data_IF_529371081578
#
_entry.id   IF_529371081578
#
_cell.length_a   1.000
_cell.length_b   1.000
_cell.length_c   1.000
_cell.angle_alpha   90.00
_cell.angle_beta   90.00
_cell.angle_gamma   90.00
#
_symmetry.space_group_name_H-M   'P 1'
#
loop_
_entity.id
_entity.type
_entity.pdbx_description
1 polymer ?
#
# COMPACT_ATOMS: atom_id res chain seq x y z
N UNK A 1 -9.20 3.55 -12.60
CA UNK A 1 -8.89 4.39 -10.94
C UNK A 1 -8.83 5.07 -11.19
N UNK A 2 -10.33 5.63 -10.45
CA UNK A 2 -10.31 7.52 -10.21
C UNK A 2 -9.54 7.86 -8.86
N UNK A 3 -8.76 9.07 -8.53
CA UNK A 3 -8.32 9.78 -7.51
C UNK A 3 -9.00 10.89 -7.26
N UNK A 4 -8.90 11.28 -5.65
CA UNK A 4 -9.35 12.23 -5.39
C UNK A 4 -8.20 13.26 -4.37
N UNK A 5 -6.76 12.55 -4.34
CA UNK A 5 -6.02 13.10 -3.28
C UNK A 5 -5.26 12.43 -3.36
N UNK A 6 -4.15 12.59 -2.97
CA UNK A 6 -2.55 12.01 -3.01
C UNK A 6 -2.22 10.59 -1.84
N UNK A 7 -2.68 10.64 -1.35
CA UNK A 7 -2.68 9.75 0.59
C UNK A 7 -3.00 8.53 -0.22
N UNK A 8 -2.22 6.90 0.63
CA UNK A 8 -2.52 5.99 -0.03
C UNK A 8 -3.60 5.24 -0.19
N UNK A 9 -4.61 5.64 0.55
CA UNK A 9 -6.17 5.50 0.21
C UNK A 9 -6.78 6.28 -0.84
N UNK A 10 -6.62 7.40 -1.27
CA UNK A 10 -7.42 8.69 -2.24
C UNK A 10 -7.60 8.11 -3.33
N UNK A 11 -8.11 6.81 -3.61
CA UNK A 11 -8.11 6.19 -5.00
C UNK A 11 -9.18 5.46 -4.87
N UNK A 12 -9.89 4.94 -5.64
CA UNK A 12 -11.45 4.11 -5.77
C UNK A 12 -10.28 2.37 -5.36
N UNK A 13 -10.13 1.56 -5.79
CA UNK A 13 -8.78 0.51 -5.61
C UNK A 13 -8.62 0.50 -4.67
N UNK A 14 -7.79 1.34 -3.54
CA UNK A 14 -7.25 1.38 -2.13
C UNK A 14 -8.48 1.57 -1.54
N UNK A 15 -9.76 2.41 -1.82
CA UNK A 15 -10.96 2.23 -0.88
C UNK A 15 -11.68 0.85 -0.50
N UNK A 16 -11.73 0.24 -1.91
CA UNK A 16 -12.40 -0.95 -1.82
C UNK A 16 -11.41 -2.20 -1.15
N UNK A 17 -9.98 -1.85 -1.32
CA UNK A 17 -9.29 -2.75 -0.70
C UNK A 17 -9.61 -2.79 0.89
N UNK A 18 -9.80 -1.84 1.27
CA UNK A 18 -10.26 -1.32 2.54
C UNK A 18 -11.68 -1.95 3.28
N UNK A 19 -12.44 -1.80 2.31
CA UNK A 19 -13.53 -3.17 2.31
C UNK A 19 -13.30 -4.57 2.33
N UNK A 20 -12.47 -5.24 1.31
CA UNK A 20 -12.19 -6.27 1.75
C UNK A 20 -11.21 -6.70 2.67
N UNK A 21 -10.80 -5.76 3.78
CA UNK A 21 -9.98 -6.05 4.90
C UNK A 21 -10.76 -6.24 6.12
N UNK A 22 -12.08 -5.21 6.18
CA UNK A 22 -12.92 -5.12 7.24
C UNK A 22 -14.20 -6.47 6.74
N UNK A 23 -14.38 -7.09 5.86
CA UNK A 23 -15.28 -8.11 5.61
C UNK A 23 -14.81 -9.65 5.67
N UNK A 24 -13.51 -9.19 5.69
CA UNK A 24 -12.27 -10.90 6.21
C UNK A 24 -12.75 -10.43 7.73
N UNK A 25 -12.64 -11.55 8.50
CA UNK A 25 -12.66 -12.52 10.00
C UNK A 25 -11.28 -11.68 10.07
N UNK A 26 -11.39 -11.26 11.26
CA UNK A 26 -9.92 -11.38 12.05
C UNK A 26 -8.52 -11.68 12.16
N UNK A 27 -8.52 -13.00 12.33
CA UNK A 27 -7.43 -14.04 11.37
C UNK A 27 -7.35 -14.35 10.29
N UNK A 28 -7.78 -13.31 9.60
CA UNK A 28 -7.44 -13.26 7.99
C UNK A 28 -7.23 -12.38 7.73
N UNK A 29 -7.09 -10.88 8.33
CA UNK A 29 -6.97 -9.60 7.40
C UNK A 29 -5.23 -9.57 7.50
N UNK A 30 -4.41 -10.31 8.01
CA UNK A 30 -3.27 -10.02 7.62
C UNK A 30 -3.12 -10.65 6.43
N UNK A 31 -3.67 -11.86 6.23
CA UNK A 31 -3.17 -12.82 5.08
C UNK A 31 -3.98 -11.98 3.69
N UNK A 32 -4.78 -11.18 3.76
CA UNK A 32 -5.55 -10.12 2.84
C UNK A 32 -4.10 -9.35 2.55
N UNK A 33 -4.17 -8.45 3.82
CA UNK A 33 -2.68 -7.76 3.33
C UNK A 33 -1.37 -8.14 2.91
N UNK A 34 -1.12 -9.92 3.40
CA UNK A 34 0.06 -9.96 2.27
C UNK A 34 -0.43 -10.39 1.29
N UNK A 35 -1.32 -11.04 0.64
CA UNK A 35 -1.50 -11.14 -0.68
C UNK A 35 -1.69 -10.31 -1.21
N UNK A 36 -2.07 -8.91 -0.79
CA UNK A 36 -1.79 -7.20 -2.27
C UNK A 36 -0.39 -6.72 -2.37
N UNK A 37 0.49 -7.27 -0.98
CA UNK A 37 1.84 -7.29 -1.30
C UNK A 37 2.27 -8.28 -1.84
N UNK A 38 1.82 -9.52 -2.12
CA UNK A 38 2.81 -10.66 -3.06
C UNK A 38 1.87 -10.18 -4.25
N UNK A 39 0.82 -9.59 -4.63
CA UNK A 39 0.47 -9.50 -6.23
C UNK A 39 0.96 -9.09 -7.13
N UNK A 40 1.84 -7.60 -6.42
CA UNK A 40 2.63 -7.03 -7.42
C UNK A 40 4.14 -7.46 -7.72
N UNK A 41 4.54 -8.59 -6.87
CA UNK A 41 5.72 -9.37 -6.93
C UNK A 41 5.80 -10.56 -8.03
N UNK A 42 4.38 -10.84 -8.49
CA UNK A 42 4.28 -11.93 -9.57
C UNK A 42 5.06 -11.54 -10.50
N UNK A 43 5.66 -12.05 -11.46
CA UNK A 43 6.61 -11.71 -12.68
C UNK A 43 5.79 -10.97 -13.46
N UNK A 44 5.84 -9.84 -14.14
CA UNK A 44 4.57 -9.43 -15.31
C UNK A 44 5.59 -8.41 -15.97
N UNK A 45 5.24 -8.23 -17.15
CA UNK A 45 6.02 -7.38 -18.22
C UNK A 45 5.71 -5.62 -17.99
N UNK A 46 4.18 -5.86 -17.42
CA UNK A 46 3.55 -4.54 -16.65
C UNK A 46 3.03 -4.85 -15.79
N UNK A 47 2.82 -3.76 -14.14
CA UNK A 47 2.38 -3.87 -13.61
C UNK A 47 0.34 -3.06 -13.61
N UNK A 48 -0.45 -3.22 -13.30
CA UNK A 48 -1.24 -2.83 -13.63
C UNK A 48 -1.76 -2.10 -11.99
N UNK A 49 -2.67 -1.02 -12.16
CA UNK A 49 -2.78 0.43 -10.97
C UNK A 49 -3.73 -0.58 -9.96
N UNK A 50 -4.80 -1.39 -10.61
CA UNK A 50 -5.81 -2.13 -9.62
C UNK A 50 -4.88 -3.12 -8.90
N UNK A 51 -3.57 -3.74 -9.14
CA UNK A 51 -2.65 -4.50 -8.43
C UNK A 51 -1.85 -3.14 -7.10
N UNK A 52 -1.39 -2.20 -8.30
CA UNK A 52 -0.04 -1.26 -7.42
C UNK A 52 -1.22 -0.39 -6.24
N UNK A 53 -2.15 -0.01 -6.78
CA UNK A 53 -3.22 0.81 -5.39
C UNK A 53 -3.45 -0.02 -3.74
N UNK A 54 -3.77 -0.95 -4.18
CA UNK A 54 -3.98 -2.02 -2.96
C UNK A 54 -2.48 -2.34 -2.30
N UNK A 55 -1.48 -2.75 -2.90
CA UNK A 55 0.05 -2.71 -2.46
C UNK A 55 0.09 -1.49 -1.43
N UNK A 56 0.32 -0.44 -2.53
CA UNK A 56 0.62 0.77 -1.54
C UNK A 56 -0.25 1.03 -0.29
N UNK A 57 -1.56 0.48 -0.20
CA UNK A 57 -2.75 0.72 0.97
C UNK A 57 -2.00 -0.31 2.11
N UNK A 58 -1.72 -1.89 1.67
CA UNK A 58 -1.03 -2.76 2.18
C UNK A 58 0.26 -1.98 3.16
N UNK A 59 0.80 -1.45 2.38
CA UNK A 59 2.03 -1.07 2.81
C UNK A 59 2.05 0.15 3.69
N UNK A 60 1.15 0.58 3.42
CA UNK A 60 0.88 1.88 4.73
C UNK A 60 0.77 1.61 5.62
N UNK A 61 -0.86 0.01 5.68
CA UNK A 61 -0.94 -0.55 6.98
C UNK A 61 0.04 -1.05 8.33
N UNK A 62 0.67 -1.76 6.88
CA UNK A 62 2.37 -2.51 7.74
C UNK A 62 3.00 -1.20 8.51
N UNK A 63 3.44 0.07 7.35
CA UNK A 63 4.15 1.06 7.85
C UNK A 63 3.48 1.61 9.52
N UNK A 64 1.64 1.85 9.26
CA UNK A 64 1.13 2.21 10.33
C UNK A 64 1.66 1.12 11.73
N UNK A 65 2.21 0.13 11.89
CA UNK A 65 2.66 -0.68 13.08
C UNK A 65 4.15 -0.69 13.30
N UNK A 66 4.91 0.23 12.30
CA UNK A 66 6.51 0.58 12.83
C UNK A 66 6.27 1.43 13.20
N UNK A 67 7.97 1.43 14.05
CA UNK A 67 8.77 2.21 15.09
C UNK A 67 8.05 4.04 13.68
N UNK A 68 8.16 5.08 13.82
CA UNK A 68 8.30 6.35 12.88
C UNK A 68 6.93 6.32 11.78
N UNK A 69 6.41 5.26 11.95
CA UNK A 69 4.58 5.34 11.21
C UNK A 69 3.89 5.77 12.03
N UNK A 70 3.24 6.56 11.17
CA UNK A 70 2.06 7.09 11.18
C UNK A 70 0.45 6.44 10.87
N UNK A 71 -0.44 6.49 12.13
CA UNK A 71 -1.81 5.91 11.83
C UNK A 71 -2.40 6.25 11.16
N UNK A 72 -3.00 5.65 10.16
CA UNK A 72 -4.06 5.61 9.12
C UNK A 72 -5.15 5.58 9.62
N UNK A 73 -5.97 7.57 9.65
CA UNK A 73 -7.02 8.00 9.88
C UNK A 73 -8.13 8.76 8.94
N UNK A 74 -7.53 8.08 7.56
CA UNK A 74 -8.48 8.77 6.79
C UNK A 74 -9.76 7.53 6.60
N UNK A 75 -10.63 8.37 6.43
CA UNK A 75 -12.48 7.70 6.50
C UNK A 75 -12.30 6.59 5.11
N UNK A 76 -11.07 6.58 4.44
CA UNK A 76 -11.19 5.47 3.43
C UNK A 76 -10.23 4.32 3.97
N UNK A 77 -9.85 4.63 4.55
CA UNK A 77 -9.13 3.11 5.55
C UNK A 77 -9.39 2.34 6.17
N UNK A 78 -9.46 1.21 6.59
CA UNK A 78 -10.09 -0.33 7.17
C UNK A 78 -10.41 1.01 8.57
N UNK A 79 -12.14 0.24 8.38
CA UNK A 79 -12.86 0.73 9.86
C UNK A 79 -12.41 -0.04 10.93
N UNK A 80 -12.10 -1.56 10.78
CA UNK A 80 -12.21 -2.72 11.95
C UNK A 80 -11.21 -2.87 12.28
N UNK A 81 -10.49 -2.90 13.43
CA UNK A 81 -8.69 -2.92 14.12
C UNK A 81 -8.21 -3.91 13.41
N UNK A 82 -6.76 -3.83 13.03
CA UNK A 82 -6.12 -5.04 12.38
C UNK A 82 -5.29 -5.62 13.52
N UNK A 83 -5.12 -7.04 12.95
CA UNK A 83 -4.10 -7.53 14.27
C UNK A 83 -2.96 -6.83 14.38
N UNK A 84 -1.96 -7.28 15.11
CA UNK A 84 -0.62 -7.16 15.25
C UNK A 84 0.21 -7.82 14.04
N UNK A 85 0.28 -7.04 13.03
CA UNK A 85 1.36 -7.51 11.69
C UNK A 85 2.16 -8.48 12.30
N UNK A 86 2.56 -9.51 11.39
CA UNK A 86 3.82 -9.92 11.71
C UNK A 86 4.55 -9.36 11.18
N UNK A 87 6.22 -9.49 11.79
CA UNK A 87 7.52 -8.35 11.19
C UNK A 87 7.80 -8.63 10.29
N UNK A 88 7.77 -9.75 8.81
CA UNK A 88 8.19 -10.36 7.90
C UNK A 88 7.44 -9.34 6.98
N UNK A 89 6.28 -8.71 7.50
CA UNK A 89 5.49 -7.90 6.17
C UNK A 89 6.67 -6.75 6.32
N UNK A 90 7.27 -6.29 6.55
CA UNK A 90 7.91 -5.01 6.42
C UNK A 90 8.80 -5.12 5.55
N UNK A 91 9.67 -5.68 5.02
CA UNK A 91 10.40 -6.34 4.10
C UNK A 91 9.97 -6.55 3.05
N UNK A 92 8.91 -7.19 2.99
CA UNK A 92 7.60 -7.52 1.95
C UNK A 92 6.76 -6.43 1.59
N UNK A 93 6.89 -5.22 2.31
CA UNK A 93 6.36 -4.17 2.07
C UNK A 93 6.87 -3.18 1.28
N UNK A 94 8.47 -3.29 1.37
CA UNK A 94 9.70 -2.40 0.89
C UNK A 94 9.33 -3.28 -0.51
N UNK A 95 9.84 -4.51 -1.06
CA UNK A 95 9.89 -4.82 -2.16
C UNK A 95 8.27 -4.99 -2.60
N UNK A 96 7.23 -4.50 -2.59
CA UNK A 96 5.93 -4.47 -3.22
C UNK A 96 6.00 -2.85 -3.87
N UNK A 97 6.20 -1.99 -2.41
CA UNK A 97 6.88 -0.80 -3.09
C UNK A 97 7.50 -0.43 -3.97
N UNK A 98 9.20 -1.32 -4.47
CA UNK A 98 9.68 -1.23 -4.93
C UNK A 98 9.42 -1.50 -6.45
N UNK A 99 8.57 -2.19 -6.77
CA UNK A 99 7.57 -2.93 -7.62
C UNK A 99 6.94 -1.83 -8.20
N UNK A 100 5.98 -1.55 -7.81
CA UNK A 100 4.80 -0.30 -7.25
C UNK A 100 5.78 0.73 -8.30
N UNK A 101 6.76 1.62 -7.83
CA UNK A 101 7.32 2.85 -8.13
C UNK A 101 8.23 2.28 -9.56
N UNK A 102 8.40 1.19 -9.35
CA UNK A 102 9.15 0.66 -10.61
C UNK A 102 8.91 1.69 -12.22
N UNK A 103 9.29 1.31 -13.66
CA UNK A 103 9.48 1.75 -14.55
C UNK A 103 7.95 1.25 -15.45
N UNK A 104 7.83 0.32 -15.06
CA UNK A 104 7.25 -0.70 -15.83
C UNK A 104 5.25 -0.86 -15.29
N UNK A 105 5.21 0.22 -14.32
CA UNK A 105 3.79 0.47 -13.31
C UNK A 105 3.36 1.03 -13.84
N UNK A 106 1.59 0.70 -13.67
CA UNK A 106 0.72 2.02 -14.57
C UNK A 106 0.00 2.94 -13.33
N UNK A 107 0.37 2.32 -12.08
CA UNK A 107 -0.06 3.52 -11.01
C UNK A 107 1.09 4.52 -11.12
N UNK A 108 2.31 4.26 -11.34
CA UNK A 108 3.58 5.86 -11.30
C UNK A 108 3.27 6.25 -12.65
N UNK A 109 2.94 5.82 -13.89
CA UNK A 109 2.75 6.30 -14.88
C UNK A 109 1.32 7.24 -14.78
N UNK A 110 0.39 6.80 -14.34
CA UNK A 110 -0.72 7.88 -14.13
C UNK A 110 -0.72 8.79 -13.28
N UNK A 111 0.10 8.70 -11.78
CA UNK A 111 0.93 9.57 -10.88
C UNK A 111 1.50 11.00 -12.08
N UNK A 112 2.72 9.97 -12.49
CA UNK A 112 3.33 11.15 -13.31
C UNK A 112 2.91 11.72 -14.46
N UNK A 113 1.94 11.48 -15.02
CA UNK A 113 1.15 12.11 -15.94
C UNK A 113 0.03 13.19 -15.14
N UNK A 114 -0.05 12.95 -14.46
CA UNK A 114 -0.90 13.72 -13.25
C UNK A 114 -0.43 14.82 -12.85
N UNK A 115 0.89 15.12 -12.73
CA UNK A 115 2.04 16.14 -12.33
C UNK A 115 1.49 15.92 -11.10
N UNK A 116 1.13 15.76 -10.36
CA UNK A 116 0.99 15.76 -8.90
C UNK A 116 2.42 15.40 -8.26
N UNK A 117 2.95 16.79 -7.67
CA UNK A 117 4.53 16.90 -6.87
C UNK A 117 4.22 15.88 -5.13
N UNK A 118 3.05 15.38 -4.94
CA UNK A 118 3.27 15.38 -3.21
C UNK A 118 3.20 14.24 -3.13
N UNK A 119 3.03 12.80 -4.59
CA UNK A 119 2.76 11.40 -4.14
C UNK A 119 3.73 11.08 -4.06
N UNK A 120 4.86 11.24 -5.48
CA UNK A 120 6.51 10.71 -5.15
C UNK A 120 6.70 10.79 -3.73
N UNK A 121 7.06 12.03 -3.80
CA UNK A 121 7.68 12.22 -1.79
C UNK A 121 6.83 11.50 -0.65
N UNK A 122 5.54 11.27 -0.84
CA UNK A 122 4.75 10.32 0.26
C UNK A 122 5.04 9.21 -0.55
N UNK A 123 5.47 8.29 -1.39
CA UNK A 123 6.05 7.30 -1.00
C UNK A 123 7.27 6.95 -0.88
N UNK A 124 8.29 7.59 -0.78
CA UNK A 124 9.55 7.84 -0.34
C UNK A 124 9.42 7.85 0.94
N UNK A 125 8.53 8.30 1.45
CA UNK A 125 8.51 8.36 2.91
C UNK A 125 8.20 7.48 3.80
N UNK A 126 6.90 6.53 3.34
CA UNK A 126 6.36 5.59 3.26
C UNK A 126 7.32 4.63 3.17
N UNK A 127 8.14 4.73 2.69
CA UNK A 127 9.53 3.56 2.16
C UNK A 127 10.68 3.32 2.81
N UNK A 128 10.86 5.19 3.28
CA UNK A 128 12.29 4.68 4.48
C UNK A 128 11.44 4.90 5.19
N UNK A 129 10.09 5.00 6.21
CA UNK A 129 9.79 3.92 7.48
C UNK A 129 9.62 2.37 7.38
N UNK A 130 9.70 1.91 6.64
CA UNK A 130 9.43 0.37 6.35
C UNK A 130 11.05 -0.18 6.68
N UNK A 131 11.88 0.83 5.32
CA UNK A 131 12.94 0.00 5.75
C UNK A 131 13.57 0.11 7.48
N UNK A 132 13.36 1.48 7.41
CA UNK A 132 14.34 1.34 8.76
C UNK A 132 13.21 0.75 10.04
N UNK A 133 12.03 0.08 9.94
CA UNK A 133 11.88 -0.69 10.94
C UNK A 133 12.33 -2.38 9.89
N UNK A 134 12.92 -2.63 9.23
CA UNK A 134 13.27 -4.12 8.70
C UNK A 134 14.36 -4.68 9.36
N UNK A 135 15.08 -3.66 9.76
CA UNK A 135 16.53 -4.40 10.37
C UNK A 135 16.13 -5.21 11.62
#
# INVERSE_FOLDING_TARGET
MGTWDTGHFDNDTAADFSGEIDDAPENRREAVIRKALEAVLVPTDYLDSDEGAPAVAAAALVASQCPGGEPVTTAYGPDKPLPVLATDLRPLAVKALDAVLGENSELRELWDEAGDKAWAPGMARLREVLVAASG
#
